data_IF_401786200414
#
_entry.id   IF_401786200414
#
_cell.length_a   1.000
_cell.length_b   1.000
_cell.length_c   1.000
_cell.angle_alpha   90.00
_cell.angle_beta   90.00
_cell.angle_gamma   90.00
#
_symmetry.space_group_name_H-M   'P 1'
#
loop_
_entity.id
_entity.type
_entity.pdbx_description
1 polymer ?
#
# COMPACT_ATOMS: atom_id res chain seq x y z
N UNK A 1 -26.23 -9.79 9.84
CA UNK A 1 -24.33 -10.55 9.59
C UNK A 1 -24.74 -10.76 7.94
N UNK A 2 -24.35 -9.99 7.13
CA UNK A 2 -24.45 -10.40 5.52
C UNK A 2 -23.36 -11.14 5.21
N UNK A 3 -23.07 -11.73 4.49
CA UNK A 3 -22.00 -12.88 4.24
C UNK A 3 -20.62 -11.98 3.41
N UNK A 4 -19.47 -12.10 4.12
CA UNK A 4 -18.21 -11.84 2.63
C UNK A 4 -18.12 -12.44 1.58
N UNK A 5 -19.11 -12.68 0.75
CA UNK A 5 -19.34 -12.77 -0.18
C UNK A 5 -18.21 -11.49 -1.62
N UNK A 6 -18.10 -10.72 -1.48
CA UNK A 6 -18.04 -9.46 -1.87
C UNK A 6 -16.45 -9.33 -2.02
N UNK A 7 -15.42 -10.21 -1.80
CA UNK A 7 -13.95 -10.70 -1.93
C UNK A 7 -13.91 -11.60 -2.36
N UNK A 8 -14.42 -12.50 -3.01
CA UNK A 8 -14.26 -13.79 -3.93
C UNK A 8 -13.81 -13.08 -5.42
N UNK A 9 -14.24 -12.26 -6.21
CA UNK A 9 -13.94 -12.13 -7.43
C UNK A 9 -13.42 -11.45 -7.91
N UNK A 10 -12.18 -10.92 -7.46
CA UNK A 10 -11.02 -9.77 -7.65
C UNK A 10 -9.81 -10.56 -8.17
N UNK A 11 -9.43 -10.52 -9.60
CA UNK A 11 -7.81 -10.45 -9.45
C UNK A 11 -6.92 -9.52 -9.08
N UNK A 12 -6.05 -9.60 -8.20
CA UNK A 12 -5.25 -8.69 -7.30
C UNK A 12 -4.10 -8.84 -7.40
N UNK A 13 -3.22 -7.76 -7.47
CA UNK A 13 -1.92 -7.28 -8.14
C UNK A 13 -1.02 -7.48 -7.07
N UNK A 14 0.12 -7.55 -7.13
CA UNK A 14 1.41 -7.44 -6.30
C UNK A 14 2.40 -6.09 -7.05
N UNK A 15 2.62 -5.26 -6.56
CA UNK A 15 3.49 -4.31 -7.33
C UNK A 15 4.50 -3.99 -6.66
N UNK A 16 5.87 -3.97 -7.79
CA UNK A 16 7.04 -2.76 -7.56
C UNK A 16 7.58 -1.88 -7.77
N UNK A 17 7.91 -1.09 -7.15
CA UNK A 17 8.27 0.40 -7.76
C UNK A 17 9.95 -0.06 -7.44
N UNK A 18 10.57 0.51 -8.70
CA UNK A 18 12.30 0.49 -8.77
C UNK A 18 12.51 2.28 -8.58
N UNK A 19 13.67 2.31 -8.02
CA UNK A 19 14.28 3.64 -8.29
C UNK A 19 15.58 3.12 -9.17
N UNK A 20 15.52 4.48 -10.08
CA UNK A 20 17.22 3.69 -10.27
C UNK A 20 18.22 4.35 -9.99
N UNK A 21 18.46 5.07 -9.07
CA UNK A 21 18.76 6.18 -8.08
C UNK A 21 19.26 6.03 -6.77
N UNK A 22 20.13 5.29 -5.70
CA UNK A 22 19.83 5.27 -4.73
C UNK A 22 20.21 6.91 -4.15
N UNK A 23 20.45 7.86 -4.46
CA UNK A 23 20.09 9.38 -4.39
C UNK A 23 18.68 9.85 -4.32
N UNK A 24 17.80 9.21 -5.21
CA UNK A 24 16.05 9.34 -5.46
C UNK A 24 15.48 8.46 -4.39
N UNK A 25 16.01 7.96 -3.24
CA UNK A 25 15.61 7.57 -1.91
C UNK A 25 15.40 8.79 -0.67
N UNK A 26 14.59 9.68 -1.43
CA UNK A 26 14.09 10.56 -0.26
C UNK A 26 12.84 9.79 0.24
N UNK A 27 13.19 9.15 1.33
CA UNK A 27 12.49 8.69 2.06
C UNK A 27 10.78 8.26 1.94
N UNK A 28 10.50 9.91 1.96
CA UNK A 28 8.87 10.10 1.37
C UNK A 28 7.96 10.47 0.25
N UNK A 29 9.50 10.13 -0.64
CA UNK A 29 8.70 9.91 -1.96
C UNK A 29 8.63 8.74 -2.45
N UNK A 30 9.15 7.40 -1.67
CA UNK A 30 8.82 6.37 -1.42
C UNK A 30 7.86 5.91 -1.03
N UNK A 31 7.50 6.29 0.09
CA UNK A 31 6.78 5.93 1.40
C UNK A 31 5.32 5.70 0.87
N UNK A 32 4.65 6.74 -0.01
CA UNK A 32 3.32 6.45 -1.10
C UNK A 32 2.69 5.77 -2.44
N UNK A 33 4.37 5.08 -3.12
CA UNK A 33 4.64 4.14 -4.13
C UNK A 33 4.10 2.60 -4.09
N UNK A 34 4.61 2.24 -2.78
CA UNK A 34 4.56 1.17 -2.33
C UNK A 34 3.04 0.68 -2.26
N UNK A 35 1.82 -0.09 -2.85
CA UNK A 35 0.77 -0.66 -2.27
C UNK A 35 0.62 -1.63 -2.82
N UNK A 36 0.77 -3.08 -2.04
CA UNK A 36 0.60 -4.66 -2.34
C UNK A 36 -0.99 -4.46 -1.48
N UNK A 37 -1.82 -4.70 -2.46
CA UNK A 37 -3.31 -5.06 -2.55
C UNK A 37 -4.37 -4.27 -3.47
N UNK A 38 -4.82 -4.92 -4.67
CA UNK A 38 -6.32 -4.72 -5.50
C UNK A 38 -6.41 -3.43 -5.83
N UNK A 39 -6.10 -3.18 -7.00
CA UNK A 39 -6.93 -2.59 -8.30
C UNK A 39 -6.04 -1.92 -9.09
N UNK A 40 -6.53 -1.27 -10.05
CA UNK A 40 -5.55 -1.12 -11.30
C UNK A 40 -4.51 -0.06 -11.07
N UNK A 41 -3.58 -0.31 -10.35
CA UNK A 41 -2.35 0.74 -9.68
C UNK A 41 -1.25 1.30 -10.82
N UNK A 42 -1.72 1.49 -12.09
CA UNK A 42 -0.52 1.84 -12.86
C UNK A 42 -0.52 3.69 -12.53
N UNK A 43 -1.34 4.03 -11.80
CA UNK A 43 -1.27 5.40 -11.40
C UNK A 43 -0.79 5.82 -10.65
N UNK A 44 -0.29 4.71 -9.43
CA UNK A 44 0.52 4.65 -8.43
C UNK A 44 2.26 4.40 -8.69
N UNK A 45 2.46 4.43 -9.88
CA UNK A 45 3.90 4.43 -10.69
C UNK A 45 4.55 2.65 -10.12
N UNK A 46 3.84 1.57 -10.47
CA UNK A 46 4.02 0.45 -10.46
C UNK A 46 4.74 -0.38 -11.80
N UNK A 47 5.93 -0.40 -11.65
CA UNK A 47 6.86 -0.80 -12.88
C UNK A 47 6.20 -2.81 -13.32
N UNK A 48 5.92 -3.79 -11.78
CA UNK A 48 5.34 -4.58 -12.54
C UNK A 48 3.98 -5.17 -11.77
N UNK A 49 3.72 -5.68 -11.98
CA UNK A 49 2.42 -6.54 -11.44
C UNK A 49 2.28 -8.26 -11.44
N UNK A 50 2.17 -9.07 -10.48
CA UNK A 50 1.98 -10.05 -9.96
C UNK A 50 0.49 -10.80 -9.65
N UNK A 51 -0.03 -12.06 -10.07
CA UNK A 51 -0.98 -12.10 -9.56
C UNK A 51 -0.54 -12.80 -8.26
N UNK A 52 -1.62 -12.88 -7.08
CA UNK A 52 -1.41 -13.25 -5.82
C UNK A 52 -1.59 -14.75 -5.75
N UNK A 53 -2.95 -14.81 -6.85
CA UNK A 53 -3.31 -16.38 -6.98
C UNK A 53 -2.78 -17.12 -7.61
N UNK A 54 -1.36 -16.65 -7.93
CA UNK A 54 -0.47 -17.80 -8.41
C UNK A 54 0.69 -18.22 -7.28
N UNK A 55 0.28 -19.66 -7.21
CA UNK A 55 1.18 -20.64 -6.65
C UNK A 55 2.59 -20.34 -6.74
N UNK A 56 3.03 -19.54 -7.02
CA UNK A 56 3.89 -19.17 -7.45
C UNK A 56 4.58 -17.58 -7.23
N UNK A 57 3.26 -17.29 -6.45
CA UNK A 57 3.80 -15.60 -6.23
C UNK A 57 5.02 -15.07 -5.86
N UNK A 58 5.43 -15.97 -4.75
CA UNK A 58 6.66 -15.57 -4.12
C UNK A 58 7.84 -15.74 -4.75
N UNK A 59 7.61 -16.69 -5.52
CA UNK A 59 9.55 -16.99 -6.58
C UNK A 59 9.61 -16.18 -7.32
N UNK A 60 7.89 -15.60 -7.94
CA UNK A 60 8.15 -14.74 -9.18
C UNK A 60 8.58 -13.43 -8.41
N UNK A 61 8.02 -12.65 -7.04
CA UNK A 61 8.45 -11.48 -6.32
C UNK A 61 9.79 -11.96 -6.34
N UNK A 62 10.82 -12.86 -5.88
CA UNK A 62 12.09 -13.02 -5.37
C UNK A 62 12.79 -12.84 -6.55
N UNK A 63 12.38 -13.28 -7.74
CA UNK A 63 13.03 -13.59 -9.05
C UNK A 63 12.94 -12.10 -9.50
N UNK A 64 12.08 -11.00 -9.45
CA UNK A 64 11.99 -10.16 -9.73
C UNK A 64 12.76 -8.72 -9.36
N UNK A 65 13.25 -9.14 -7.87
CA UNK A 65 14.18 -8.34 -7.44
C UNK A 65 15.69 -8.91 -7.21
N UNK A 66 15.76 -10.03 -7.50
CA UNK A 66 17.57 -10.63 -7.87
C UNK A 66 18.16 -9.44 -8.35
N UNK A 67 18.88 -8.79 -8.08
CA UNK A 67 20.36 -8.41 -8.49
C UNK A 67 19.75 -6.79 -8.10
N UNK A 68 18.44 -6.34 -8.23
CA UNK A 68 18.44 -5.17 -8.08
C UNK A 68 18.59 -4.45 -6.62
N UNK A 69 19.08 -2.98 -6.44
CA UNK A 69 18.84 -1.65 -5.74
C UNK A 69 17.20 -2.33 -4.97
N UNK A 70 17.38 -2.45 -3.57
CA UNK A 70 16.02 -2.72 -3.07
C UNK A 70 15.63 -1.56 -1.79
N UNK A 71 14.92 -0.38 -1.57
CA UNK A 71 15.23 0.14 -0.49
C UNK A 71 14.46 -0.41 0.63
N UNK A 72 13.50 -1.47 0.72
CA UNK A 72 12.76 -2.18 1.56
C UNK A 72 12.05 -2.86 0.97
N UNK A 73 10.82 -3.32 1.50
CA UNK A 73 9.49 -4.09 1.58
C UNK A 73 8.41 -3.63 2.01
N UNK A 74 7.07 -3.17 1.89
CA UNK A 74 6.38 -3.08 2.94
C UNK A 74 5.04 -4.05 2.32
N UNK A 75 4.67 -4.89 3.61
CA UNK A 75 3.23 -5.69 3.39
C UNK A 75 1.80 -5.03 3.71
N UNK A 76 1.15 -5.04 2.56
CA UNK A 76 0.02 -4.50 2.61
C UNK A 76 -1.28 -5.82 2.63
N UNK A 77 -2.40 -5.45 3.43
CA UNK A 77 -3.44 -7.12 3.51
C UNK A 77 -4.71 -6.77 3.19
N UNK A 78 -5.07 -5.18 3.19
CA UNK A 78 -6.43 -4.95 3.40
C UNK A 78 -7.07 -5.33 4.85
N UNK A 79 -8.34 -6.02 4.98
CA UNK A 79 -9.25 -6.36 5.57
C UNK A 79 -9.46 -7.90 5.73
N UNK A 80 -8.92 -8.51 5.67
CA UNK A 80 -8.92 -10.12 5.24
C UNK A 80 -7.67 -10.95 5.63
N UNK A 81 -8.02 -11.43 7.52
CA UNK A 81 -7.28 -11.85 8.46
C UNK A 81 -6.30 -13.22 8.39
N UNK A 82 -7.23 -14.27 7.01
CA UNK A 82 -6.87 -14.70 6.66
C UNK A 82 -5.78 -14.90 5.91
N UNK A 83 -5.40 -13.68 5.56
CA UNK A 83 -4.45 -13.55 3.99
C UNK A 83 -3.29 -12.67 4.60
N UNK A 84 -3.34 -12.73 6.12
CA UNK A 84 -2.39 -11.82 6.62
C UNK A 84 -0.67 -12.62 6.52
N UNK A 85 -0.98 -14.14 6.82
CA UNK A 85 0.35 -14.66 6.70
C UNK A 85 1.06 -14.59 5.51
N UNK A 86 0.17 -15.46 4.36
CA UNK A 86 1.32 -15.79 3.22
C UNK A 86 1.90 -14.41 2.85
N UNK A 87 1.15 -13.01 2.63
CA UNK A 87 1.56 -12.04 2.29
C UNK A 87 2.55 -11.52 3.03
N UNK A 88 2.72 -11.45 4.25
CA UNK A 88 3.80 -11.67 5.40
C UNK A 88 5.29 -12.62 4.81
N UNK A 89 4.96 -13.52 4.56
CA UNK A 89 5.61 -14.56 3.54
C UNK A 89 6.15 -14.12 2.61
N UNK A 90 5.77 -13.92 1.81
CA UNK A 90 5.77 -13.36 0.76
C UNK A 90 6.86 -12.31 0.47
N UNK A 91 6.16 -11.12 1.38
CA UNK A 91 7.07 -10.00 1.59
C UNK A 91 8.36 -9.89 2.20
N UNK A 92 8.65 -10.94 3.26
CA UNK A 92 9.71 -11.46 3.46
C UNK A 92 10.86 -12.39 3.11
N UNK A 93 10.42 -13.24 2.28
CA UNK A 93 11.10 -13.88 1.38
C UNK A 93 11.29 -12.80 0.47
N UNK A 94 11.27 -11.93 -0.39
CA UNK A 94 11.88 -10.56 -0.43
C UNK A 94 12.58 -9.87 -0.02
N UNK A 95 12.34 -9.78 1.18
CA UNK A 95 13.54 -8.58 2.05
C UNK A 95 14.70 -9.74 2.28
N UNK A 96 14.80 -10.92 2.72
CA UNK A 96 15.52 -11.88 2.60
C UNK A 96 16.54 -12.51 1.94
N UNK A 97 15.61 -12.26 0.53
CA UNK A 97 16.59 -12.29 -0.91
C UNK A 97 17.48 -11.08 -1.47
N UNK A 98 16.93 -10.33 -0.71
CA UNK A 98 17.96 -8.45 -0.93
C UNK A 98 18.50 -8.38 0.05
N UNK A 99 19.48 -6.96 0.14
CA UNK A 99 20.36 -6.76 0.76
C UNK A 99 19.39 -5.30 1.32
N UNK A 100 18.32 -5.36 1.48
CA UNK A 100 17.57 -4.26 1.87
C UNK A 100 17.59 -4.25 3.79
N UNK A 101 17.66 -3.46 4.33
CA UNK A 101 17.05 -3.04 6.10
C UNK A 101 16.17 -4.47 6.55
N UNK A 102 16.19 -5.22 6.92
CA UNK A 102 15.51 -6.42 7.61
C UNK A 102 14.39 -6.27 8.49
N UNK A 103 13.72 -4.94 8.03
CA UNK A 103 12.76 -4.17 8.25
C UNK A 103 11.41 -4.21 7.73
N UNK A 104 10.55 -5.20 8.14
CA UNK A 104 9.30 -5.39 7.43
C UNK A 104 7.73 -4.17 7.79
N UNK A 105 7.46 -3.41 7.22
CA UNK A 105 6.28 -2.72 7.79
C UNK A 105 5.21 -2.89 7.30
N UNK A 106 4.35 -2.98 8.13
CA UNK A 106 2.91 -3.30 8.11
C UNK A 106 2.31 -2.57 8.66
N UNK A 107 0.98 -2.59 7.30
CA UNK A 107 -0.80 -1.95 7.36
C UNK A 107 -1.91 -3.19 8.45
N UNK A 108 -0.90 -4.07 8.59
CA UNK A 108 -1.77 -5.03 9.67
C UNK A 108 -1.33 -5.16 10.96
N UNK A 109 -1.94 -5.14 11.93
CA UNK A 109 -1.66 -5.15 13.30
C UNK A 109 -0.83 -6.68 13.34
N UNK A 110 0.22 -6.84 14.04
CA UNK A 110 0.95 -8.17 13.88
C UNK A 110 0.79 -9.11 14.77
N UNK A 111 -0.56 -9.32 14.83
CA UNK A 111 -1.19 -10.95 15.79
C UNK A 111 -0.97 -12.18 15.02
N UNK A 112 -0.06 -12.52 13.94
CA UNK A 112 0.45 -13.89 13.95
C UNK A 112 1.88 -13.86 13.79
N UNK A 113 2.03 -15.01 12.95
CA UNK A 113 3.59 -15.40 13.15
C UNK A 113 4.31 -14.64 11.89
N UNK A 114 5.23 -14.38 12.52
CA UNK A 114 6.33 -13.19 11.48
C UNK A 114 7.14 -14.60 11.45
N UNK A 115 8.10 -14.08 9.97
CA UNK A 115 9.13 -15.19 9.43
C UNK A 115 10.00 -15.02 10.12
N UNK A 116 11.36 -15.69 10.10
CA UNK A 116 12.71 -15.86 10.97
C UNK A 116 13.39 -14.87 10.01
N UNK A 117 14.02 -14.02 10.50
CA UNK A 117 14.82 -12.80 10.00
C UNK A 117 14.41 -11.83 9.78
N UNK A 118 13.37 -11.75 9.74
CA UNK A 118 13.13 -10.20 9.62
C UNK A 118 12.25 -9.78 10.95
N UNK A 119 12.69 -8.43 11.20
CA UNK A 119 11.75 -7.37 12.26
C UNK A 119 10.89 -7.15 11.85
N UNK A 120 9.32 -7.26 11.71
CA UNK A 120 7.94 -6.56 11.00
C UNK A 120 7.21 -5.59 12.19
N UNK A 121 7.14 -4.07 11.59
CA UNK A 121 7.16 -3.14 12.35
C UNK A 121 5.20 -3.01 12.06
N UNK A 122 4.31 -2.66 12.94
CA UNK A 122 3.09 -1.67 12.60
C UNK A 122 3.55 -0.47 12.08
N UNK A 123 2.84 0.13 11.02
CA UNK A 123 3.14 1.38 10.41
C UNK A 123 1.75 2.30 11.00
N UNK A 124 2.45 3.22 12.44
CA UNK A 124 1.85 3.83 13.09
C UNK A 124 1.27 5.74 12.57
N UNK A 125 0.02 5.97 12.76
CA UNK A 125 0.07 7.06 12.58
C UNK A 125 1.15 8.31 13.29
N UNK A 126 1.13 9.32 12.82
CA UNK A 126 2.20 10.30 12.94
C UNK A 126 1.71 10.65 14.39
N UNK A 127 0.64 10.32 15.05
CA UNK A 127 -0.15 11.61 15.81
C UNK A 127 0.74 11.88 17.01
N UNK A 128 1.58 10.74 17.36
CA UNK A 128 2.27 10.98 18.80
C UNK A 128 3.97 11.59 18.41
N UNK A 129 4.37 11.86 17.11
CA UNK A 129 5.08 12.79 16.60
C UNK A 129 4.78 13.76 16.35
N UNK A 130 4.51 15.30 16.78
CA UNK A 130 4.33 16.12 16.01
C UNK A 130 5.03 16.81 15.16
N UNK A 131 6.63 16.85 16.24
CA UNK A 131 7.78 17.49 15.03
C UNK A 131 7.71 16.89 13.69
N UNK A 132 7.64 15.31 13.57
CA UNK A 132 7.84 14.53 12.49
C UNK A 132 6.37 14.71 11.50
N UNK A 133 5.28 14.68 12.10
CA UNK A 133 3.70 15.20 11.57
C UNK A 133 4.09 17.01 10.80
N UNK A 134 5.08 17.70 11.39
CA UNK A 134 4.53 18.93 10.72
C UNK A 134 5.67 18.93 10.05
N UNK A 135 6.62 18.72 9.85
CA UNK A 135 7.77 18.24 9.14
C UNK A 135 6.91 17.92 7.47
N UNK A 136 6.30 16.59 7.68
CA UNK A 136 5.59 15.87 6.62
C UNK A 136 4.49 16.69 5.95
N UNK A 137 3.52 17.04 6.81
CA UNK A 137 2.14 17.49 6.21
C UNK A 137 2.24 19.41 6.06
N UNK A 138 3.04 19.77 6.80
CA UNK A 138 3.37 21.59 6.67
C UNK A 138 4.59 21.72 5.54
N UNK A 139 5.60 20.54 5.50
CA UNK A 139 6.84 20.85 4.92
C UNK A 139 7.08 20.15 3.89
N UNK A 140 6.82 18.99 3.79
CA UNK A 140 6.90 18.72 2.28
C UNK A 140 5.79 18.43 1.77
N UNK A 141 4.62 18.11 2.25
CA UNK A 141 3.57 17.85 1.24
C UNK A 141 2.71 18.82 0.82
N UNK A 142 2.80 20.16 1.55
CA UNK A 142 2.19 21.26 1.26
C UNK A 142 2.66 21.53 -0.12
N UNK A 143 4.40 21.99 0.47
CA UNK A 143 4.96 22.34 -1.23
C UNK A 143 5.14 21.55 -2.55
N UNK A 144 5.11 19.90 -2.15
CA UNK A 144 4.95 19.04 -3.54
C UNK A 144 4.08 19.69 -3.82
N UNK A 145 2.61 19.65 -3.41
CA UNK A 145 1.01 20.20 -3.66
C UNK A 145 1.41 21.09 -4.85
N UNK A 146 1.57 22.37 -3.98
CA UNK A 146 1.62 23.66 -4.55
C UNK A 146 2.24 23.21 -6.28
N UNK A 147 3.51 22.69 -5.53
CA UNK A 147 4.49 22.55 -7.21
C UNK A 147 3.74 21.10 -7.94
N UNK A 148 3.01 21.03 -7.57
CA UNK A 148 2.16 19.27 -8.69
C UNK A 148 3.40 18.63 -8.63
N UNK A 149 3.93 18.43 -8.08
CA UNK A 149 5.20 17.18 -7.92
C UNK A 149 4.86 16.05 -6.84
N UNK A 150 2.91 16.64 -6.31
CA UNK A 150 3.06 15.32 -5.86
C UNK A 150 1.81 14.75 -6.58
N UNK A 151 1.16 13.87 -6.67
CA UNK A 151 0.30 12.79 -7.68
C UNK A 151 -0.79 12.38 -6.33
N UNK A 152 -2.10 13.39 -6.58
CA UNK A 152 -3.29 12.72 -5.80
C UNK A 152 -3.98 11.84 -6.53
N UNK A 153 -3.85 11.15 -5.65
CA UNK A 153 -4.32 9.51 -6.55
C UNK A 153 -4.88 9.26 -4.90
N UNK A 154 -5.77 7.57 -5.47
CA UNK A 154 -6.55 7.91 -6.28
C UNK A 154 -7.57 9.22 -6.76
N UNK A 155 -8.13 9.00 -7.83
CA UNK A 155 -9.38 9.67 -7.98
C UNK A 155 -10.32 9.61 -7.60
N UNK A 156 -10.51 11.21 -7.27
CA UNK A 156 -11.80 11.56 -6.31
C UNK A 156 -13.23 11.25 -7.06
N UNK A 157 -14.42 10.50 -6.70
CA UNK A 157 -15.50 10.30 -7.13
C UNK A 157 -16.25 10.95 -6.38
N UNK A 158 -16.77 12.56 -6.53
CA UNK A 158 -18.05 12.89 -5.53
C UNK A 158 -19.23 12.70 -5.73
N UNK A 159 -19.84 11.63 -4.87
CA UNK A 159 -21.18 11.16 -5.13
C UNK A 159 -22.06 12.25 -4.03
N UNK A 160 -21.88 12.91 -3.77
CA UNK A 160 -23.12 14.49 -3.34
C UNK A 160 -22.48 15.39 -2.68
N UNK A 161 -23.63 16.34 -2.04
CA UNK A 161 -23.07 17.46 -1.49
C UNK A 161 -23.91 16.86 0.11
N UNK A 162 -23.92 17.65 1.28
CA UNK A 162 -23.98 17.50 2.46
C UNK A 162 -24.10 16.50 3.30
N UNK A 163 -24.71 16.48 4.33
CA UNK A 163 -24.59 15.41 5.40
C UNK A 163 -25.78 14.20 5.00
N UNK A 164 -26.58 14.58 3.89
CA UNK A 164 -27.48 13.67 3.49
C UNK A 164 -26.92 12.69 2.88
N UNK A 165 -25.92 13.28 2.09
CA UNK A 165 -25.28 12.42 0.64
C UNK A 165 -24.61 10.88 1.53
N UNK A 166 -24.10 11.09 2.84
CA UNK A 166 -23.56 10.35 3.57
C UNK A 166 -23.53 8.97 3.16
N UNK A 167 -24.90 8.90 3.38
CA UNK A 167 -25.27 7.46 3.88
C UNK A 167 -25.38 6.59 2.35
N UNK A 168 -25.44 7.39 1.24
CA UNK A 168 -25.29 6.91 -0.12
C UNK A 168 -23.73 6.83 -0.33
N UNK A 169 -23.23 7.77 -0.27
CA UNK A 169 -21.37 7.45 0.01
C UNK A 169 -21.11 6.06 0.53
N UNK A 170 -21.63 5.48 1.77
CA UNK A 170 -21.15 4.51 2.69
C UNK A 170 -21.89 3.59 1.60
N UNK A 171 -23.19 3.33 1.18
CA UNK A 171 -23.58 2.18 0.04
C UNK A 171 -22.53 1.94 -0.74
N UNK A 172 -22.29 3.48 -1.51
CA UNK A 172 -21.26 3.07 -3.12
C UNK A 172 -20.06 2.15 -2.21
N UNK A 173 -19.24 2.85 -1.35
CA UNK A 173 -18.14 2.30 -0.77
C UNK A 173 -18.67 1.13 -0.64
N UNK A 174 -19.98 0.54 0.36
CA UNK A 174 -19.56 -1.09 0.06
C UNK A 174 -19.97 -2.04 -0.95
N UNK A 175 -20.94 -1.39 -1.77
CA UNK A 175 -20.61 -1.92 -3.15
C UNK A 175 -19.46 -2.73 -3.41
N UNK A 176 -18.39 -1.10 -3.67
CA UNK A 176 -16.78 -1.70 -3.86
C UNK A 176 -16.51 -0.92 -4.87
N UNK A 177 -15.57 -0.20 -4.92
CA UNK A 177 -15.32 0.68 -6.07
C UNK A 177 -13.37 0.20 -6.51
N UNK A 178 -13.06 0.66 -7.65
CA UNK A 178 -11.84 0.16 -8.23
C UNK A 178 -11.03 1.56 -8.28
N UNK A 179 -10.24 1.43 -7.01
CA UNK A 179 -9.40 2.89 -7.07
C UNK A 179 -10.06 3.46 -7.40
N UNK A 180 -10.73 4.40 -6.49
CA UNK A 180 -11.29 5.86 -6.56
C UNK A 180 -11.42 6.46 -4.63
N UNK A 181 -11.60 7.78 -4.85
CA UNK A 181 -11.88 7.99 -3.19
C UNK A 181 -12.71 8.17 -3.64
N UNK A 182 -14.02 7.94 -2.72
CA UNK A 182 -15.34 8.41 -2.50
C UNK A 182 -15.47 9.86 -1.75
N UNK A 183 -15.80 10.90 -2.25
CA UNK A 183 -16.17 12.10 -1.70
C UNK A 183 -17.62 12.21 -1.61
N UNK A 184 -17.34 13.23 -0.30
CA UNK A 184 -19.06 14.06 0.10
C UNK A 184 -18.20 15.55 0.15
N UNK A 185 -19.03 16.32 -0.89
CA UNK A 185 -18.72 17.98 -0.74
C UNK A 185 -19.36 18.31 0.45
N UNK A 186 -19.35 19.91 0.95
CA UNK A 186 -20.15 20.42 1.87
C UNK A 186 -19.97 22.05 1.41
#
# INVERSE_FOLDING_TARGET
>A
MLPLKWMSNRKSVSYIVHHDSPADCELFKSFFRMVLGVCNFLFAGASQVFDYNSPAVQDELVAAFKGKATAGVVANAGFVPASFPGIVEACAAVVLSTNCKRILPLTMVPNFPIPEGVEAKFVQELRPDVELASVVFHGFLSKALAAGTYIVAPEAEVVGKGLEAIQGAMDTLMKGVSAKKIVVTF
#
